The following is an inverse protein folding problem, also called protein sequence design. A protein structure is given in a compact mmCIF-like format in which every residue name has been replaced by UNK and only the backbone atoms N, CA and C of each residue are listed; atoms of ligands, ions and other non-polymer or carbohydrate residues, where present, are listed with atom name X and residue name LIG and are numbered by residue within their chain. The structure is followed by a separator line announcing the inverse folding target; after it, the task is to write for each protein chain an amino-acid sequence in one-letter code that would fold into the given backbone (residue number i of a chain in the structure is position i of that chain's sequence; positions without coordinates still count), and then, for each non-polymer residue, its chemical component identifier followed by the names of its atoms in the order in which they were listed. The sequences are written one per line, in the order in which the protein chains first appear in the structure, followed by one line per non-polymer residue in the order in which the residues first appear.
data_IF_569303854892
#
_entry.id   IF_569303854892
#
_cell.length_a   1.000
_cell.length_b   1.000
_cell.length_c   1.000
_cell.angle_alpha   90.00
_cell.angle_beta   90.00
_cell.angle_gamma   90.00
#
_symmetry.space_group_name_H-M   'P 1'
#
loop_
_entity.id
_entity.type
_entity.pdbx_description
1 polymer ?
#
# COMPACT_ATOMS: atom_id res chain seq x y z
N UNK A 1 20.78 -6.20 5.01
CA UNK A 1 20.60 -5.31 3.82
C UNK A 1 19.27 -6.62 2.66
N UNK A 2 19.52 -7.60 2.68
CA UNK A 2 18.50 -8.08 1.26
C UNK A 2 17.02 -8.45 1.72
N UNK A 3 16.37 -8.03 3.27
CA UNK A 3 15.08 -8.18 3.63
C UNK A 3 14.81 -6.45 3.13
N UNK A 4 15.18 -5.78 2.93
CA UNK A 4 14.40 -4.27 2.30
C UNK A 4 14.37 -4.30 1.12
N UNK A 5 15.23 -5.40 -0.12
CA UNK A 5 14.96 -5.50 -1.42
C UNK A 5 14.09 -6.20 -1.70
N UNK A 6 13.62 -7.01 -0.82
CA UNK A 6 12.27 -7.92 -1.12
C UNK A 6 10.99 -7.25 -0.97
N UNK A 7 11.26 -6.27 0.28
CA UNK A 7 9.54 -5.42 0.59
C UNK A 7 9.80 -4.81 -0.53
N UNK A 8 10.69 -4.09 -0.63
CA UNK A 8 10.67 -3.04 -1.84
C UNK A 8 10.04 -3.41 -3.21
N UNK A 9 10.48 -4.42 -3.69
CA UNK A 9 9.58 -5.88 -4.50
C UNK A 9 8.27 -5.97 -4.69
N UNK A 10 8.15 -6.66 -2.99
CA UNK A 10 6.45 -6.50 -3.19
C UNK A 10 5.73 -4.88 -3.35
N UNK A 11 6.24 -4.16 -2.77
CA UNK A 11 5.75 -2.89 -2.72
C UNK A 11 5.41 -2.35 -4.48
N UNK A 12 6.59 -2.73 -5.06
CA UNK A 12 6.57 -2.24 -6.62
C UNK A 12 5.14 -3.74 -7.53
N UNK A 13 4.95 -4.54 -6.76
CA UNK A 13 4.36 -5.21 -7.60
C UNK A 13 2.60 -5.19 -7.18
N UNK A 14 3.05 -4.68 -5.83
CA UNK A 14 1.08 -3.72 -5.65
C UNK A 14 0.90 -2.40 -5.97
N UNK A 15 2.17 -1.95 -6.27
CA UNK A 15 1.58 -0.31 -7.23
C UNK A 15 1.29 -0.44 -8.71
N UNK A 16 2.01 -1.74 -9.21
CA UNK A 16 1.76 -2.46 -10.28
C UNK A 16 0.35 -2.89 -10.82
N UNK A 17 0.09 -3.46 -9.96
CA UNK A 17 -1.08 -4.09 -10.15
C UNK A 17 -2.42 -2.97 -9.92
N UNK A 18 -1.90 -1.49 -8.73
CA UNK A 18 -3.02 -0.44 -9.15
C UNK A 18 -2.84 0.59 -10.16
N UNK A 19 -1.68 0.50 -10.79
CA UNK A 19 -1.45 1.01 -12.06
C UNK A 19 -2.34 0.36 -13.42
N UNK A 20 -1.96 -1.12 -13.71
CA UNK A 20 -3.00 -1.47 -13.95
C UNK A 20 -4.54 -1.61 -14.42
N UNK A 21 -4.79 -1.22 -13.06
CA UNK A 21 -6.42 -1.13 -13.16
C UNK A 21 -6.75 0.25 -13.64
N UNK A 22 -6.12 1.30 -13.72
CA UNK A 22 -6.11 2.72 -14.07
C UNK A 22 -6.90 3.43 -13.17
N UNK A 23 -6.92 3.29 -11.84
CA UNK A 23 -7.87 3.51 -10.84
C UNK A 23 -6.63 4.71 -9.94
N UNK A 24 -7.67 5.50 -9.11
CA UNK A 24 -7.06 6.57 -8.83
C UNK A 24 -6.92 5.86 -7.29
N UNK A 25 -6.49 6.34 -5.80
CA UNK A 25 -6.37 5.83 -4.35
C UNK A 25 -7.99 6.15 -4.08
N UNK A 26 -8.41 7.35 -4.50
CA UNK A 26 -9.50 7.97 -4.61
C UNK A 26 -10.87 6.79 -5.06
N UNK A 27 -10.43 6.41 -5.99
CA UNK A 27 -11.60 5.30 -7.01
C UNK A 27 -11.64 3.98 -6.05
N UNK A 28 -10.48 3.30 -5.72
CA UNK A 28 -11.23 2.05 -5.01
C UNK A 28 -11.44 2.53 -3.50
N UNK A 29 -11.06 3.61 -2.62
CA UNK A 29 -11.28 4.01 -1.84
C UNK A 29 -13.19 4.10 -1.69
N UNK A 30 -13.96 4.18 -3.27
CA UNK A 30 -15.59 4.54 -3.05
C UNK A 30 -15.44 3.13 -3.35
N UNK A 31 -14.90 2.14 -4.10
CA UNK A 31 -15.34 0.76 -4.24
C UNK A 31 -15.34 0.05 -3.29
N UNK A 32 -14.36 0.22 -2.00
CA UNK A 32 -13.89 -0.80 -0.80
C UNK A 32 -14.97 -0.26 0.24
N UNK A 33 -15.03 0.84 0.37
CA UNK A 33 -15.45 1.15 1.58
C UNK A 33 -14.30 1.75 2.27
N UNK A 34 -13.22 1.62 1.96
CA UNK A 34 -12.06 2.28 2.86
C UNK A 34 -11.26 4.24 2.70
N UNK A 35 -10.71 4.33 3.40
CA UNK A 35 -9.96 5.52 3.30
C UNK A 35 -9.46 5.89 2.14
N UNK A 36 -9.03 6.54 1.45
CA UNK A 36 -7.92 6.76 0.15
C UNK A 36 -6.30 6.40 1.06
N UNK A 37 -6.16 7.04 1.91
CA UNK A 37 -5.25 7.13 2.87
C UNK A 37 -5.38 5.42 3.43
N UNK A 38 -5.72 5.09 3.57
CA UNK A 38 -5.94 3.51 3.84
C UNK A 38 -5.40 2.47 2.90
N UNK A 39 -5.97 2.84 1.62
CA UNK A 39 -5.66 2.21 0.67
C UNK A 39 -4.39 2.15 0.18
N UNK A 40 -3.90 3.58 0.38
CA UNK A 40 -2.66 3.81 -0.34
C UNK A 40 -1.12 3.44 1.04
N UNK A 41 -1.63 3.34 2.39
CA UNK A 41 -1.08 2.98 3.31
C UNK A 41 -0.60 1.17 2.90
N UNK A 42 -2.01 0.56 2.53
CA UNK A 42 -1.83 -0.94 2.38
C UNK A 42 -1.16 -1.35 1.02
N UNK A 43 -1.45 -0.89 0.20
CA UNK A 43 -0.35 -0.99 -0.92
C UNK A 43 1.45 -0.69 -0.94
N UNK A 44 1.52 0.44 0.10
CA UNK A 44 2.59 0.45 0.66
C UNK A 44 3.20 -0.40 1.53
N UNK A 45 2.16 -1.12 2.12
CA UNK A 45 2.82 -2.20 3.30
C UNK A 45 2.79 -1.44 4.68
N UNK A 46 1.97 -0.35 4.96
CA UNK A 46 2.25 0.38 6.26
C UNK A 46 1.58 -0.26 7.16
N UNK A 47 0.24 -0.36 6.93
CA UNK A 47 -0.48 -1.15 6.92
C UNK A 47 -1.27 -2.67 6.78
N UNK A 48 -2.09 -3.26 7.43
CA UNK A 48 -2.45 -4.33 7.58
C UNK A 48 -3.62 -4.57 6.89
N UNK A 49 -4.10 -5.56 5.89
CA UNK A 49 -5.62 -5.62 5.42
C UNK A 49 -6.20 -6.57 6.54
N UNK A 50 -7.56 -6.48 7.11
CA UNK A 50 -8.61 -6.81 7.35
C UNK A 50 -8.90 -8.06 6.54
N UNK A 51 -8.79 -9.16 7.02
CA UNK A 51 -10.04 -10.30 6.47
C UNK A 51 -11.11 -10.00 5.79
N UNK A 52 -12.28 -9.18 6.29
CA UNK A 52 -12.96 -8.60 5.84
C UNK A 52 -13.53 -7.87 4.76
N UNK A 53 -11.95 -6.99 4.68
CA UNK A 53 -12.17 -6.26 3.44
C UNK A 53 -11.38 -6.90 2.16
N UNK A 54 -10.77 -7.82 2.42
CA UNK A 54 -9.53 -8.63 1.50
C UNK A 54 -10.54 -8.64 0.40
N UNK A 55 -11.90 -9.15 0.42
CA UNK A 55 -12.83 -9.52 -1.28
C UNK A 55 -13.05 -8.43 -1.82
N UNK A 56 -13.43 -7.24 -1.14
CA UNK A 56 -13.98 -5.78 -1.70
C UNK A 56 -12.33 -5.57 -2.58
N UNK A 57 -10.93 -5.48 -2.06
CA UNK A 57 -9.87 -4.91 -2.77
C UNK A 57 -9.86 -6.00 -3.76
N UNK A 58 -9.84 -7.56 -3.48
CA UNK A 58 -9.56 -8.13 -4.53
C UNK A 58 -10.55 -7.66 -5.90
N UNK A 59 -11.98 -7.22 -5.91
CA UNK A 59 -12.99 -7.37 -6.69
C UNK A 59 -12.41 -5.25 -7.44
N UNK A 60 -12.15 -4.44 -6.08
CA UNK A 60 -11.65 -3.36 -6.91
C UNK A 60 -9.99 -3.49 -7.60
N UNK A 61 -9.50 -4.29 -7.46
CA UNK A 61 -7.64 -4.72 -7.81
C UNK A 61 -7.51 -5.95 -8.43
N UNK A 62 -8.23 -6.06 -9.60
CA UNK A 62 -8.25 -7.50 -9.74
C UNK A 62 -6.52 -8.60 -10.54
N UNK A 63 -6.06 -7.29 -10.30
CA UNK A 63 -4.65 -7.77 -11.24
C UNK A 63 -3.84 -8.03 -9.82
N UNK A 64 -4.37 -7.94 -8.26
CA UNK A 64 -3.72 -8.78 -7.20
C UNK A 64 -3.75 -10.15 -7.29
N UNK A 65 -2.77 -10.70 -7.02
CA UNK A 65 -2.62 -11.98 -6.68
C UNK A 65 -2.72 -12.47 -5.81
N UNK A 66 -3.35 -13.74 -5.29
CA UNK A 66 -3.48 -14.28 -3.78
C UNK A 66 -2.43 -14.35 -3.22
N UNK A 67 -0.83 -14.56 -3.05
CA UNK A 67 0.41 -14.25 -2.80
C UNK A 67 0.24 -12.93 -2.10
N UNK A 68 0.34 -12.22 -2.49
CA UNK A 68 0.00 -10.85 -2.74
C UNK A 68 -0.89 -10.10 -1.58
N UNK A 69 -2.79 -10.04 -1.50
CA UNK A 69 -3.43 -10.24 -0.80
C UNK A 69 -3.12 -11.10 0.65
N UNK A 70 -2.95 -12.17 0.73
CA UNK A 70 -1.56 -12.79 1.91
C UNK A 70 -1.09 -12.25 2.53
N UNK A 71 0.09 -11.59 1.99
CA UNK A 71 1.05 -10.76 2.14
C UNK A 71 0.73 -9.17 2.87
N UNK A 72 -0.24 -8.93 2.17
CA UNK A 72 -1.03 -7.96 3.11
C UNK A 72 -1.98 -7.81 4.24
N UNK A 73 -2.56 -9.14 4.15
CA UNK A 73 -3.06 -9.72 5.55
C UNK A 73 -1.86 -9.76 6.94
N UNK A 74 -0.91 -10.23 6.45
CA UNK A 74 0.24 -10.27 7.54
C UNK A 74 0.62 -8.81 7.91
N UNK A 75 0.75 -8.86 9.63
CA UNK A 75 1.18 -7.51 10.14
C UNK A 75 2.64 -6.92 9.37
N UNK A 76 2.60 -5.75 8.80
CA UNK A 76 3.74 -5.41 8.63
C UNK A 76 4.75 -4.70 8.98
N UNK A 77 6.28 -5.44 8.83
CA UNK A 77 6.96 -4.30 9.78
C UNK A 77 7.28 -2.92 9.02
N UNK A 78 6.68 -2.05 9.67
CA UNK A 78 6.86 -0.60 8.51
C UNK A 78 8.75 -0.26 8.23
N UNK A 79 8.58 -0.18 7.22
CA UNK A 79 10.07 0.44 6.65
C UNK A 79 10.64 1.86 6.85
N UNK A 80 11.17 2.20 7.03
CA UNK A 80 11.96 3.57 6.75
C UNK A 80 12.84 3.32 5.74
N UNK A 81 12.35 4.07 4.84
CA UNK A 81 13.30 5.17 3.85
C UNK A 81 14.29 6.23 3.83
N UNK A 82 16.01 6.01 4.48
CA UNK A 82 16.60 7.07 4.69
C UNK A 82 16.11 8.64 3.86
N UNK A 83 15.98 8.33 2.73
CA UNK A 83 15.80 9.68 2.09
C UNK A 83 14.38 10.35 2.20
N UNK A 84 13.74 9.36 2.23
CA UNK A 84 12.19 9.61 2.92
C UNK A 84 11.89 11.11 3.53
N UNK A 85 12.82 11.66 4.23
CA UNK A 85 12.72 13.00 4.94
C UNK A 85 13.47 14.28 3.74
N UNK A 86 14.18 13.57 2.68
CA UNK A 86 14.27 14.59 2.19
C UNK A 86 13.48 15.41 0.72
N UNK A 87 12.32 14.16 0.42
CA UNK A 87 10.69 14.61 -0.05
C UNK A 87 9.98 15.68 0.35
N UNK A 88 10.15 16.87 -0.45
CA UNK A 88 10.09 18.14 0.20
C UNK A 88 8.27 18.01 0.59
N UNK A 89 6.93 17.08 0.13
CA UNK A 89 5.81 17.38 0.71
C UNK A 89 5.61 16.36 2.21
N UNK A 90 6.39 15.46 2.19
CA UNK A 90 6.78 14.44 3.65
C UNK A 90 7.82 15.97 4.48
N UNK A 91 8.99 16.47 4.40
CA UNK A 91 9.53 16.87 4.96
C UNK A 91 8.46 17.90 6.04
N UNK A 92 7.51 19.03 4.96
CA UNK A 92 6.70 19.75 5.49
C UNK A 92 5.14 19.17 6.71
N UNK A 93 5.64 17.73 6.81
CA UNK A 93 4.81 16.93 7.76
C UNK A 93 5.53 16.46 8.91
N UNK A 94 7.22 16.49 9.30
CA UNK A 94 7.75 16.26 9.77
C UNK A 94 7.93 17.37 10.93
N UNK A 95 7.19 18.69 10.79
CA UNK A 95 7.42 20.04 11.61
C UNK A 95 6.16 20.01 12.32
N UNK A 96 6.27 19.08 13.46
CA UNK A 96 5.30 19.54 14.52
C UNK A 96 5.44 20.73 15.56
N UNK A 97 5.50 21.47 15.83
CA UNK A 97 5.54 22.64 16.65
C UNK A 97 4.63 22.04 17.91
#
# INVERSE_FOLDING_TARGET
MEESGVRAAVVRRLMAAKAESGKSFSDVAAETGLTNVYVAQLLRRQAQLKPDTAPKLRAALPALTDDLVDLMMQPPFRSYHPDIVHEPAIYRCRIVN
#
